data_IF_152607237624
#
_entry.id   IF_152607237624
#
_cell.length_a   1.000
_cell.length_b   1.000
_cell.length_c   1.000
_cell.angle_alpha   90.00
_cell.angle_beta   90.00
_cell.angle_gamma   90.00
#
_symmetry.space_group_name_H-M   'P 1'
#
loop_
_entity.id
_entity.type
_entity.pdbx_description
1 polymer ?
#
# COMPACT_ATOMS: atom_id res chain seq x y z
N UNK A 1 6.21 26.67 -6.64
CA UNK A 1 6.13 26.62 -5.12
C UNK A 1 4.89 25.24 -4.85
N UNK A 2 5.92 24.14 -4.02
CA UNK A 2 4.78 22.89 -3.97
C UNK A 2 4.11 23.36 -2.58
N UNK A 3 2.96 23.26 -2.58
CA UNK A 3 1.93 23.55 -1.56
C UNK A 3 1.96 22.81 -0.70
N UNK A 4 1.47 22.29 0.40
CA UNK A 4 1.72 21.37 1.22
C UNK A 4 0.81 20.06 0.61
N UNK A 5 1.44 18.89 1.01
CA UNK A 5 1.11 17.80 0.37
C UNK A 5 -0.35 17.29 0.86
N UNK A 6 -1.18 17.92 0.12
CA UNK A 6 -2.70 17.49 0.83
C UNK A 6 -3.56 15.98 1.07
N UNK A 7 -3.50 15.79 1.76
CA UNK A 7 -3.99 14.50 1.98
C UNK A 7 -5.59 14.28 1.61
N UNK A 8 -5.81 13.66 0.48
CA UNK A 8 -6.88 13.33 0.15
C UNK A 8 -7.67 11.91 0.95
N UNK A 9 -9.01 12.60 1.57
CA UNK A 9 -9.98 11.36 2.11
C UNK A 9 -10.86 10.80 1.44
N UNK A 10 -11.17 9.62 0.82
CA UNK A 10 -12.39 9.07 0.30
C UNK A 10 -13.45 8.03 1.22
N UNK A 11 -14.44 8.70 1.46
CA UNK A 11 -15.49 7.90 2.75
C UNK A 11 -16.41 7.08 1.72
N UNK A 12 -16.30 5.46 1.79
CA UNK A 12 -17.20 4.71 1.41
C UNK A 12 -18.70 4.62 3.02
N UNK A 13 -19.77 5.09 2.07
CA UNK A 13 -20.88 4.98 3.16
C UNK A 13 -21.49 4.09 2.66
N UNK A 14 -22.68 3.48 3.28
CA UNK A 14 -23.75 2.15 3.11
C UNK A 14 -23.96 1.57 3.99
N UNK A 15 -25.96 0.76 4.05
CA UNK A 15 -26.10 0.02 4.84
C UNK A 15 -24.81 -1.12 5.00
N UNK A 16 -24.71 -2.16 6.02
CA UNK A 16 -24.32 -3.40 6.70
C UNK A 16 -24.49 -4.43 5.08
N UNK A 17 -23.46 -5.12 4.82
CA UNK A 17 -23.72 -6.21 3.77
C UNK A 17 -23.51 -5.99 2.25
N UNK A 18 -23.80 -4.48 1.71
CA UNK A 18 -23.78 -3.90 0.65
C UNK A 18 -22.88 -3.83 0.10
N UNK A 19 -21.60 -4.86 0.64
CA UNK A 19 -20.06 -4.98 -0.23
C UNK A 19 -19.06 -3.43 -0.57
N UNK A 20 -19.31 -2.53 0.44
CA UNK A 20 -18.45 -0.98 0.73
C UNK A 20 -16.81 -1.55 1.00
N UNK A 21 -16.80 -2.81 1.67
CA UNK A 21 -15.12 -3.08 2.04
C UNK A 21 -15.07 -3.96 0.45
N UNK A 22 -16.00 -4.83 0.11
CA UNK A 22 -15.36 -5.30 -1.00
C UNK A 22 -15.35 -3.96 -2.45
N UNK A 23 -16.12 -3.10 -2.54
CA UNK A 23 -15.58 -2.55 -3.29
C UNK A 23 -14.03 -1.82 -3.26
N UNK A 24 -13.86 -1.38 -1.75
CA UNK A 24 -12.37 -0.70 -1.92
C UNK A 24 -11.28 -1.97 -1.86
N UNK A 25 -11.61 -3.13 -1.70
CA UNK A 25 -10.36 -4.18 -1.63
C UNK A 25 -10.69 -4.15 -3.48
N UNK A 26 -11.41 -4.33 -3.98
CA UNK A 26 -11.32 -4.21 -5.63
C UNK A 26 -10.24 -3.32 -6.38
N UNK A 27 -10.61 -1.89 -5.52
CA UNK A 27 -9.80 -0.68 -5.90
C UNK A 27 -8.37 -0.71 -5.72
N UNK A 28 -8.10 -1.28 -4.02
CA UNK A 28 -6.63 -1.39 -3.57
C UNK A 28 -5.93 -2.65 -4.25
N UNK A 29 -6.47 -3.96 -4.90
CA UNK A 29 -6.15 -5.11 -5.76
C UNK A 29 -6.01 -4.57 -7.28
N UNK A 30 -6.45 -3.54 -7.64
CA UNK A 30 -6.32 -3.65 -9.40
C UNK A 30 -5.36 -3.41 -9.91
N UNK A 31 -4.89 -4.27 -10.80
CA UNK A 31 -3.59 -4.22 -11.46
C UNK A 31 -3.39 -2.58 -12.70
N UNK A 32 -4.45 -1.85 -12.88
CA UNK A 32 -4.13 -0.79 -13.13
C UNK A 32 -3.97 0.32 -12.93
N UNK A 33 -3.97 0.01 -11.38
CA UNK A 33 -3.40 1.40 -10.43
C UNK A 33 -1.59 0.76 -9.63
N UNK A 34 -1.54 0.02 -9.88
CA UNK A 34 0.05 -0.24 -9.51
C UNK A 34 0.76 0.56 -9.84
N UNK A 35 0.47 1.67 -10.83
CA UNK A 35 1.83 3.05 -11.35
C UNK A 35 1.22 4.53 -10.51
N UNK A 36 0.15 4.27 -9.82
CA UNK A 36 -0.06 5.60 -8.91
C UNK A 36 0.21 5.90 -7.60
N UNK A 37 0.75 4.53 -6.77
CA UNK A 37 0.95 4.59 -5.24
C UNK A 37 1.90 3.69 -5.49
N UNK A 38 3.14 4.40 -4.85
CA UNK A 38 4.33 3.22 -4.44
C UNK A 38 4.08 2.66 -3.69
N UNK A 39 3.39 3.18 -2.75
CA UNK A 39 3.33 1.82 -1.29
C UNK A 39 1.61 1.71 -0.82
N UNK A 40 1.21 0.92 -0.95
CA UNK A 40 -0.02 0.02 0.07
C UNK A 40 -0.34 -0.31 1.19
N UNK A 41 -1.25 -0.30 2.13
CA UNK A 41 -1.28 -0.95 2.98
C UNK A 41 -3.14 -1.38 3.14
N UNK A 42 -3.33 -2.57 3.84
CA UNK A 42 -4.35 -2.71 4.44
C UNK A 42 -4.63 -3.27 6.02
N UNK A 43 -5.26 -2.25 6.17
CA UNK A 43 -5.50 -2.59 8.01
C UNK A 43 -7.23 -2.69 8.47
N UNK A 44 -7.59 -3.71 9.03
CA UNK A 44 -8.41 -3.73 10.12
C UNK A 44 -8.85 -2.82 11.16
N UNK A 45 -9.88 -2.19 11.60
CA UNK A 45 -9.83 -1.24 12.65
C UNK A 45 -10.72 -2.28 13.80
N UNK A 46 -10.46 -2.39 14.98
CA UNK A 46 -11.65 -3.20 16.03
C UNK A 46 -12.21 -2.17 16.75
N UNK A 47 -12.97 -2.39 17.48
CA UNK A 47 -14.06 -1.04 18.01
C UNK A 47 -13.73 -0.89 18.98
N UNK A 48 -12.82 -1.16 19.51
CA UNK A 48 -11.85 -0.69 20.67
C UNK A 48 -10.18 -0.65 20.12
N UNK A 49 -10.21 0.49 19.43
CA UNK A 49 -9.01 0.31 18.34
C UNK A 49 -7.53 0.22 19.80
N UNK A 50 -6.78 -0.13 19.06
CA UNK A 50 -5.46 0.10 20.01
C UNK A 50 -4.56 0.70 18.55
N UNK A 51 -4.08 2.02 18.71
CA UNK A 51 -3.45 2.70 17.71
C UNK A 51 -1.95 2.48 17.62
N UNK A 52 -1.36 1.71 18.84
CA UNK A 52 0.41 0.97 18.51
C UNK A 52 -0.01 0.15 17.77
N UNK A 53 -1.16 -0.86 18.14
CA UNK A 53 -1.15 -2.04 16.81
C UNK A 53 -1.44 -1.95 15.61
N UNK A 54 -2.15 -1.19 15.24
CA UNK A 54 -2.50 -0.54 13.84
C UNK A 54 -1.47 0.20 13.06
N UNK A 55 -0.94 1.24 13.67
CA UNK A 55 0.57 1.76 13.09
C UNK A 55 1.63 0.20 13.12
N UNK A 56 1.61 -0.55 13.76
CA UNK A 56 2.82 -1.77 13.40
C UNK A 56 2.36 -2.47 12.11
N UNK A 57 1.16 -3.19 12.39
CA UNK A 57 0.57 -3.81 11.28
C UNK A 57 0.59 -2.92 9.89
N UNK A 58 -0.03 -1.78 9.67
CA UNK A 58 0.44 -0.69 8.60
C UNK A 58 2.37 -0.42 8.43
N UNK A 59 2.73 -0.21 9.18
CA UNK A 59 4.86 -0.48 9.16
C UNK A 59 5.07 -1.85 8.23
N UNK A 60 4.70 -2.89 9.22
CA UNK A 60 4.90 -4.22 8.82
C UNK A 60 4.76 -4.09 7.07
N UNK A 61 3.29 -4.09 6.70
CA UNK A 61 2.91 -4.42 5.37
C UNK A 61 4.13 -3.30 4.65
N UNK A 62 4.28 -2.53 4.71
CA UNK A 62 4.83 -1.48 3.82
C UNK A 62 6.42 -1.77 3.41
N UNK A 63 7.05 -2.60 4.76
CA UNK A 63 8.11 -3.09 4.93
C UNK A 63 8.29 -4.42 4.19
N UNK A 64 7.40 -5.03 4.44
CA UNK A 64 7.68 -6.50 3.95
C UNK A 64 7.48 -6.09 1.81
N UNK A 65 6.58 -4.73 1.72
CA UNK A 65 6.70 -4.83 0.14
C UNK A 65 8.04 -3.90 -0.46
N UNK A 66 8.20 -3.22 0.31
CA UNK A 66 9.93 -2.52 0.30
C UNK A 66 11.13 -3.53 -0.10
N UNK A 67 11.06 -4.65 0.69
CA UNK A 67 11.88 -5.67 0.63
C UNK A 67 12.10 -6.49 -0.56
N UNK A 68 10.58 -6.95 -1.22
CA UNK A 68 10.39 -7.50 -2.27
C UNK A 68 10.89 -6.95 -3.95
N UNK A 69 10.70 -5.53 -3.76
CA UNK A 69 11.13 -4.73 -4.62
C UNK A 69 12.69 -4.59 -4.96
N UNK A 70 13.46 -4.72 -3.85
CA UNK A 70 15.40 -4.83 -4.12
C UNK A 70 15.43 -5.79 -4.77
N UNK A 71 15.28 -6.70 -5.44
CA UNK A 71 15.90 -7.72 -6.02
C UNK A 71 15.98 -7.77 -7.27
N UNK A 72 15.99 -6.92 -8.29
CA UNK A 72 16.02 -6.73 -9.50
C UNK A 72 17.30 -6.08 -9.89
N UNK A 73 18.00 -5.36 -9.46
CA UNK A 73 19.23 -4.84 -9.42
C UNK A 73 20.29 -5.70 -9.85
N UNK A 74 20.22 -7.08 -10.35
CA UNK A 74 21.29 -7.70 -10.97
C UNK A 74 22.47 -6.97 -12.08
N UNK A 75 23.22 -6.41 -11.97
CA UNK A 75 24.36 -5.48 -12.98
C UNK A 75 24.65 -7.13 -13.89
N UNK A 76 24.12 -7.40 -14.74
CA UNK A 76 24.78 -8.40 -15.83
C UNK A 76 25.52 -7.17 -16.71
N UNK A 77 27.04 -8.16 -16.81
CA UNK A 77 27.72 -7.64 -17.35
C UNK A 77 28.76 -6.42 -17.33
N UNK A 78 29.79 -6.55 -16.74
CA UNK A 78 31.32 -6.41 -17.56
C UNK A 78 32.27 -7.56 -16.99
N UNK A 79 32.62 -8.27 -17.50
CA UNK A 79 33.99 -9.58 -17.13
C UNK A 79 34.53 -9.59 -19.08
N UNK A 80 34.23 -9.06 -19.68
CA UNK A 80 35.66 -8.90 -20.76
C UNK A 80 36.82 -8.02 -20.74
N UNK A 81 37.87 -9.00 -19.51
CA UNK A 81 38.71 -9.00 -19.60
C UNK A 81 40.09 -10.34 -19.51
N UNK A 82 39.82 -10.71 -20.67
CA UNK A 82 41.41 -11.53 -20.69
C UNK A 82 41.55 -11.64 -22.04
#
# INVERSE_FOLDING_TARGET
MSGPNEIDVISIVGMPGIGKSTLAYRVYYDKYDVGHFEVRSWCTVDQEPNEKKILQKIFNEVISLKERVGENDIDDEVADKL
#
